data_IF_429763882132
#
_entry.id   IF_429763882132
#
_cell.length_a   1.000
_cell.length_b   1.000
_cell.length_c   1.000
_cell.angle_alpha   90.00
_cell.angle_beta   90.00
_cell.angle_gamma   90.00
#
_symmetry.space_group_name_H-M   'P 1'
#
loop_
_entity.id
_entity.type
_entity.pdbx_description
1 polymer ?
#
# COMPACT_ATOMS: atom_id res chain seq x y z
N UNK A 1 7.43 7.53 14.89
CA UNK A 1 8.11 5.99 15.00
C UNK A 1 7.67 5.31 16.65
N UNK A 2 6.97 4.71 16.82
CA UNK A 2 6.32 4.57 18.28
C UNK A 2 6.43 2.01 17.98
N UNK A 3 7.00 2.24 19.30
CA UNK A 3 7.12 0.51 19.63
C UNK A 3 5.64 0.54 20.22
N UNK A 4 5.04 -0.85 19.98
CA UNK A 4 3.73 -1.49 20.27
C UNK A 4 4.37 -2.86 21.52
N UNK A 5 4.10 -2.32 23.03
CA UNK A 5 4.36 -3.23 23.67
C UNK A 5 3.44 -4.13 24.20
N UNK A 6 2.33 -4.30 23.76
CA UNK A 6 0.84 -5.13 24.10
C UNK A 6 0.04 -5.38 22.65
N UNK A 7 -1.09 -6.38 23.24
CA UNK A 7 -1.77 -6.79 22.43
C UNK A 7 -2.95 -5.66 22.54
N UNK A 8 -3.16 -5.27 23.38
CA UNK A 8 -4.29 -4.21 23.49
C UNK A 8 -3.97 -3.00 22.64
N UNK A 9 -2.73 -2.59 22.80
CA UNK A 9 -2.33 -1.42 22.11
C UNK A 9 -1.88 -1.69 20.71
N UNK A 10 -1.60 -3.08 20.21
CA UNK A 10 -1.90 -3.28 18.72
C UNK A 10 -3.49 -3.28 18.35
N UNK A 11 -4.52 -3.88 18.89
CA UNK A 11 -5.71 -3.84 18.80
C UNK A 11 -6.15 -2.06 18.54
N UNK A 12 -5.61 -1.50 19.32
CA UNK A 12 -5.81 -0.17 19.50
C UNK A 12 -5.50 0.31 17.76
N UNK A 13 -4.14 0.21 17.72
CA UNK A 13 -3.62 0.66 16.34
C UNK A 13 -3.92 0.35 15.20
N UNK A 14 -4.72 -0.85 15.35
CA UNK A 14 -5.34 -1.68 13.53
C UNK A 14 -6.57 -0.74 13.61
N UNK A 15 -7.68 0.20 14.17
CA UNK A 15 -8.40 0.94 14.07
C UNK A 15 -8.09 2.05 13.46
N UNK A 16 -6.71 2.37 13.26
CA UNK A 16 -6.42 3.54 12.59
C UNK A 16 -6.24 3.47 11.33
N UNK A 17 -6.80 4.16 10.01
CA UNK A 17 -7.07 4.13 8.93
C UNK A 17 -5.51 3.88 8.06
N UNK A 18 -4.69 5.21 8.61
CA UNK A 18 -3.52 5.73 7.62
C UNK A 18 -2.45 5.59 8.24
N UNK A 19 -2.69 4.30 9.41
CA UNK A 19 -1.11 3.50 9.95
C UNK A 19 -0.76 2.20 9.79
N UNK A 20 0.42 2.41 9.69
CA UNK A 20 1.31 0.61 9.46
C UNK A 20 1.83 0.62 10.68
N UNK A 21 1.91 -0.59 10.37
CA UNK A 21 2.35 -1.48 11.68
C UNK A 21 3.59 -2.52 10.71
N UNK A 22 4.47 -2.38 11.19
CA UNK A 22 5.87 -3.30 11.11
C UNK A 22 6.22 -4.57 11.61
N UNK A 23 6.26 -6.04 11.30
CA UNK A 23 6.83 -6.44 12.47
C UNK A 23 8.20 -6.59 12.29
N UNK A 24 8.98 -7.00 12.93
CA UNK A 24 10.75 -7.02 12.85
C UNK A 24 11.07 -8.41 13.92
N UNK A 25 11.27 -8.93 13.16
CA UNK A 25 11.92 -10.76 12.75
C UNK A 25 13.21 -10.53 13.13
N UNK A 26 14.07 -9.51 12.89
CA UNK A 26 15.33 -9.26 12.64
C UNK A 26 16.48 -10.46 13.81
N UNK A 27 15.62 -10.37 14.78
CA UNK A 27 16.15 -11.31 16.35
C UNK A 27 16.01 -12.69 15.95
N UNK A 28 15.36 -13.37 15.12
CA UNK A 28 14.80 -14.53 14.99
C UNK A 28 16.25 -15.24 14.46
N UNK A 29 16.89 -15.07 13.60
CA UNK A 29 18.04 -15.97 13.37
C UNK A 29 17.65 -15.30 11.66
N UNK A 30 18.53 -15.76 10.63
CA UNK A 30 18.82 -16.01 9.24
C UNK A 30 17.21 -15.62 8.19
N UNK A 31 16.42 -16.83 9.08
CA UNK A 31 15.45 -16.53 8.39
C UNK A 31 14.28 -15.28 8.89
N UNK A 32 14.50 -14.67 9.52
CA UNK A 32 13.46 -13.86 10.17
C UNK A 32 13.22 -12.59 9.23
N UNK A 33 14.39 -12.03 8.65
CA UNK A 33 14.23 -11.06 7.24
C UNK A 33 12.82 -11.79 6.69
N UNK A 34 12.80 -12.52 5.75
CA UNK A 34 11.50 -13.20 5.47
C UNK A 34 9.88 -12.92 5.94
N UNK A 35 9.86 -12.43 6.90
CA UNK A 35 9.27 -12.38 8.31
C UNK A 35 8.70 -11.17 8.38
N UNK A 36 10.04 -9.88 8.01
CA UNK A 36 9.97 -8.46 7.95
C UNK A 36 9.43 -8.28 7.04
N UNK A 37 8.06 -7.87 7.64
CA UNK A 37 6.89 -7.26 6.09
C UNK A 37 6.12 -6.08 7.29
N UNK A 38 5.76 -5.40 6.23
CA UNK A 38 4.99 -3.55 6.84
C UNK A 38 3.69 -4.16 6.12
N UNK A 39 2.70 -3.51 6.98
CA UNK A 39 1.62 -4.04 6.76
C UNK A 39 0.60 -2.33 6.98
N UNK A 40 -0.12 -2.38 6.57
CA UNK A 40 -1.34 -1.33 6.64
C UNK A 40 -1.84 -1.56 7.93
N UNK A 41 -2.41 -0.65 8.87
CA UNK A 41 -2.66 -0.88 10.57
C UNK A 41 -4.15 -1.54 10.42
N UNK A 42 -4.81 -1.72 9.19
CA UNK A 42 -5.72 -2.05 9.24
C UNK A 42 -6.06 -3.57 8.46
N UNK A 43 -4.77 -3.96 8.40
CA UNK A 43 -4.44 -5.24 7.89
C UNK A 43 -5.01 -6.49 8.47
N UNK A 44 -5.61 -7.65 7.67
CA UNK A 44 -6.11 -8.68 8.27
C UNK A 44 -5.44 -9.54 8.48
N UNK A 45 -3.94 -9.55 7.90
CA UNK A 45 -2.87 -10.47 8.74
C UNK A 45 -2.40 -10.14 9.63
N UNK A 46 -2.37 -8.74 10.29
CA UNK A 46 -1.53 -8.87 11.57
C UNK A 46 -2.27 -9.41 12.76
N UNK A 47 -3.73 -9.48 12.44
CA UNK A 47 -4.69 -10.63 13.26
C UNK A 47 -3.82 -12.00 13.54
N UNK A 48 -3.36 -12.11 12.26
CA UNK A 48 -3.04 -13.92 12.58
C UNK A 48 -1.14 -13.72 12.60
N UNK A 49 -0.86 -12.58 13.15
CA UNK A 49 0.64 -12.44 13.31
C UNK A 49 1.08 -12.54 14.52
N UNK A 50 2.49 -13.55 14.48
CA UNK A 50 2.83 -13.98 15.98
C UNK A 50 3.25 -12.23 16.45
N UNK A 51 2.73 -12.42 17.98
CA UNK A 51 2.82 -11.00 18.71
C UNK A 51 4.21 -11.22 19.68
N UNK A 52 4.77 -11.82 19.32
CA UNK A 52 6.14 -12.20 20.58
C UNK A 52 7.35 -11.80 19.86
N UNK A 53 7.28 -10.57 18.82
CA UNK A 53 8.05 -9.63 18.14
C UNK A 53 7.96 -8.82 18.21
N UNK A 54 8.86 -7.83 18.27
CA UNK A 54 9.03 -6.53 18.41
C UNK A 54 8.22 -5.56 17.35
N UNK A 55 7.12 -4.87 17.12
CA UNK A 55 6.14 -4.12 16.47
C UNK A 55 6.52 -2.73 15.89
N UNK A 56 6.40 -2.06 15.07
CA UNK A 56 6.47 -1.11 15.12
C UNK A 56 5.66 -0.36 14.46
N UNK A 57 4.63 1.26 14.84
CA UNK A 57 3.69 1.57 14.50
C UNK A 57 4.28 2.92 13.80
N UNK A 58 3.52 3.02 12.68
CA UNK A 58 3.95 4.36 12.17
C UNK A 58 2.81 4.79 11.27
N UNK A 59 2.58 6.31 11.58
CA UNK A 59 1.68 7.27 11.40
C UNK A 59 1.94 8.18 9.85
N UNK A 60 2.59 7.88 9.42
CA UNK A 60 2.53 8.54 8.36
C UNK A 60 3.42 7.16 7.05
N UNK A 61 3.50 6.84 6.08
CA UNK A 61 4.21 5.67 5.14
C UNK A 61 5.19 6.38 4.56
N UNK A 62 5.43 7.96 4.83
CA UNK A 62 6.81 8.76 4.29
C UNK A 62 7.76 8.39 5.24
N UNK A 63 7.41 8.76 6.79
CA UNK A 63 8.66 8.44 7.77
C UNK A 63 8.82 6.70 8.17
N UNK A 64 7.81 5.76 7.43
CA UNK A 64 7.83 3.98 7.66
C UNK A 64 8.76 4.11 6.79
N UNK A 65 9.35 4.24 5.61
CA UNK A 65 10.22 4.40 4.50
C UNK A 65 11.17 4.46 4.67
N UNK A 66 11.48 6.01 5.74
CA UNK A 66 12.82 6.58 5.78
C UNK A 66 13.16 5.59 7.28
N UNK A 67 12.46 5.43 8.17
CA UNK A 67 13.02 4.50 9.21
C UNK A 67 13.30 3.27 8.70
N UNK A 68 12.73 2.06 7.94
CA UNK A 68 13.03 1.55 7.35
C UNK A 68 14.53 1.29 6.28
N UNK A 69 14.29 2.38 5.55
CA UNK A 69 15.66 2.47 4.66
C UNK A 69 16.95 2.46 5.29
N UNK A 70 16.79 2.97 6.92
CA UNK A 70 17.94 3.58 7.51
C UNK A 70 18.13 2.93 8.47
N UNK A 71 17.43 1.85 8.94
CA UNK A 71 17.32 0.92 10.27
C UNK A 71 17.47 -0.55 9.39
N UNK A 72 16.79 -1.42 8.25
CA UNK A 72 16.56 -2.03 7.75
C UNK A 72 17.27 -2.16 6.27
N UNK A 73 17.36 -0.74 5.91
CA UNK A 73 17.79 -1.18 4.23
C UNK A 73 16.96 -1.49 3.53
N UNK A 74 17.18 -1.80 1.94
CA UNK A 74 16.69 -2.13 0.85
C UNK A 74 15.14 -2.53 1.10
N UNK A 75 14.01 -2.31 0.43
CA UNK A 75 12.91 -3.55 0.31
C UNK A 75 13.13 -4.55 -1.07
N UNK A 76 12.82 -5.76 -0.58
CA UNK A 76 13.48 -6.67 -0.78
C UNK A 76 14.66 -7.08 -0.65
N UNK A 77 15.42 -6.92 0.44
CA UNK A 77 16.72 -7.32 1.22
C UNK A 77 16.23 -8.00 2.27
N UNK A 78 15.95 -7.12 3.37
CA UNK A 78 15.81 -7.04 4.90
C UNK A 78 14.42 -7.32 4.75
N UNK A 79 12.99 -6.30 4.53
CA UNK A 79 12.01 -6.51 4.47
C UNK A 79 11.38 -6.15 3.23
N UNK A 80 10.13 -6.69 3.64
CA UNK A 80 8.98 -6.32 2.42
C UNK A 80 8.02 -5.57 2.90
N UNK A 81 7.07 -4.96 1.90
CA UNK A 81 5.20 -5.07 2.19
C UNK A 81 4.90 -6.35 2.16
N UNK A 82 3.61 -6.23 2.98
CA UNK A 82 2.44 -7.32 2.66
C UNK A 82 1.77 -7.37 1.08
N UNK A 83 1.83 -8.62 0.53
CA UNK A 83 0.91 -8.79 -0.84
C UNK A 83 0.16 -8.73 -0.51
N UNK A 84 -1.04 -8.85 0.56
CA UNK A 84 -2.35 -8.63 0.57
C UNK A 84 -3.03 -7.44 0.17
N UNK A 85 -2.04 -6.54 1.72
CA UNK A 85 -2.30 -4.38 2.34
C UNK A 85 -1.44 -3.64 0.66
N UNK A 86 -0.16 -4.47 0.93
CA UNK A 86 1.29 -3.30 -0.16
C UNK A 86 1.68 -2.17 0.87
N UNK A 87 1.12 -2.63 2.09
CA UNK A 87 1.52 -1.45 3.01
C UNK A 87 0.77 0.33 2.27
N UNK A 88 -0.76 -0.27 1.86
CA UNK A 88 -1.38 1.21 1.58
C UNK A 88 -2.28 1.27 2.39
N UNK A 89 -1.61 2.39 3.26
CA UNK A 89 -2.13 3.38 4.26
C UNK A 89 -3.35 4.22 3.51
N UNK A 90 -5.01 4.21 4.13
CA UNK A 90 -5.59 5.24 3.67
C UNK A 90 -5.06 6.38 3.78
N UNK A 91 -5.14 7.05 2.47
CA UNK A 91 -4.65 8.42 2.86
C UNK A 91 -6.47 9.04 2.67
N UNK A 92 -6.72 9.07 4.07
CA UNK A 92 -8.02 9.80 4.92
C UNK A 92 -7.20 11.53 4.04
N UNK A 93 -8.37 11.52 2.30
CA UNK A 93 -7.76 12.93 1.99
C UNK A 93 -8.55 13.84 3.01
N UNK A 94 -7.52 14.56 3.82
CA UNK A 94 -8.09 15.28 4.37
C UNK A 94 -8.18 16.75 3.47
N UNK A 95 -9.54 17.27 2.96
CA UNK A 95 -9.84 17.84 2.61
C UNK A 95 -8.88 19.21 2.64
N UNK A 96 -8.08 19.42 2.40
CA UNK A 96 -7.28 20.75 1.99
C UNK A 96 -8.21 22.00 2.47
N UNK A 97 -7.79 22.72 3.38
CA UNK A 97 -8.96 23.90 3.35
C UNK A 97 -8.54 24.62 1.99
N UNK A 98 -9.40 25.18 1.77
CA UNK A 98 -9.01 26.37 0.15
C UNK A 98 -7.91 27.34 0.60
N UNK A 99 -7.01 26.96 -0.49
CA UNK A 99 -6.09 27.99 -0.72
C UNK A 99 -7.00 27.83 -2.05
N UNK A 100 -7.18 29.73 -2.19
CA UNK A 100 -8.05 30.33 -3.65
C UNK A 100 -7.14 30.07 -4.88
N UNK A 101 -7.92 29.85 -5.70
CA UNK A 101 -7.69 29.82 -7.19
C UNK A 101 -7.14 30.78 -7.53
N UNK A 102 -5.63 30.85 -7.99
CA UNK A 102 -5.42 31.53 -9.25
C UNK A 102 -5.58 31.19 -10.52
N UNK A 103 -6.80 31.82 -10.93
CA UNK A 103 -7.00 31.59 -12.31
C UNK A 103 -5.69 31.81 -13.33
N UNK A 104 -5.26 30.87 -13.64
CA UNK A 104 -4.59 30.82 -15.21
C UNK A 104 -5.74 29.80 -16.46
N UNK A 105 -6.20 30.35 -17.07
CA UNK A 105 -6.39 29.48 -18.62
C UNK A 105 -5.49 28.99 -19.35
N UNK A 106 -5.36 27.81 -19.12
CA UNK A 106 -5.11 26.91 -20.60
C UNK A 106 -5.44 25.47 -20.73
N UNK A 107 -6.30 26.21 -21.77
CA UNK A 107 -7.16 25.12 -22.20
C UNK A 107 -6.53 23.63 -23.09
N UNK A 108 -7.52 22.76 -23.37
CA UNK A 108 -6.86 21.57 -24.43
C UNK A 108 -6.45 20.50 -23.87
N UNK A 109 -6.77 19.01 -24.41
CA UNK A 109 -8.13 18.64 -24.66
C UNK A 109 -8.56 17.44 -23.99
N UNK A 110 -9.62 17.39 -23.70
CA UNK A 110 -11.00 16.29 -23.34
C UNK A 110 -10.45 15.53 -24.25
N UNK A 111 -9.83 14.05 -23.67
CA UNK A 111 -10.45 12.67 -24.60
C UNK A 111 -11.59 12.53 -24.33
N UNK A 112 -12.60 12.43 -25.13
CA UNK A 112 -14.18 12.15 -24.70
C UNK A 112 -13.53 10.83 -25.41
N UNK A 113 -13.69 9.91 -24.65
CA UNK A 113 -13.90 8.16 -25.64
C UNK A 113 -15.00 8.04 -26.22
N UNK A 114 -15.49 7.52 -27.11
CA UNK A 114 -16.25 7.19 -28.15
C UNK A 114 -17.00 5.68 -27.78
N UNK A 115 -17.98 5.91 -27.50
CA UNK A 115 -18.74 5.26 -27.40
C UNK A 115 -18.50 3.44 -28.46
N UNK A 116 -17.93 2.84 -27.67
CA UNK A 116 -17.80 1.72 -28.76
C UNK A 116 -18.27 0.71 -29.17
N UNK A 117 -18.68 1.00 -30.86
CA UNK A 117 -19.79 0.57 -31.67
C UNK A 117 -19.56 -0.85 -31.73
N UNK A 118 -21.00 -1.64 -31.49
CA UNK A 118 -20.82 -3.48 -31.49
C UNK A 118 -20.00 -4.26 -32.66
N UNK A 119 -20.09 -3.26 -34.00
CA UNK A 119 -19.31 -3.39 -34.80
C UNK A 119 -18.36 -3.82 -35.18
N UNK A 120 -17.10 -2.74 -34.04
CA UNK A 120 -15.84 -3.16 -34.27
C UNK A 120 -15.89 -4.44 -33.13
N UNK A 121 -16.32 -4.91 -32.33
CA UNK A 121 -16.34 -6.31 -31.70
C UNK A 121 -16.41 -7.35 -32.48
N UNK A 122 -17.23 -7.04 -33.34
CA UNK A 122 -17.52 -8.44 -34.11
C UNK A 122 -16.30 -8.35 -35.42
N UNK A 123 -15.71 -7.15 -35.40
CA UNK A 123 -14.46 -7.85 -36.95
C UNK A 123 -13.40 -8.22 -35.63
N UNK A 124 -13.14 -7.73 -34.29
CA UNK A 124 -11.60 -8.75 -33.89
C UNK A 124 -12.01 -10.28 -33.62
N UNK A 125 -13.48 -10.41 -33.26
CA UNK A 125 -13.44 -11.60 -33.03
C UNK A 125 -13.62 -12.23 -34.50
N UNK A 126 -13.79 -12.13 -35.79
CA UNK A 126 -13.22 -12.63 -36.90
C UNK A 126 -12.26 -13.12 -36.87
N UNK A 127 -11.31 -11.82 -36.90
CA UNK A 127 -9.76 -11.37 -37.01
C UNK A 127 -9.17 -12.80 -36.15
N UNK A 128 -9.33 -13.08 -34.87
CA UNK A 128 -9.22 -14.59 -34.10
C UNK A 128 -9.51 -15.53 -34.48
N UNK A 129 -10.32 -15.82 -35.26
CA UNK A 129 -11.09 -17.37 -36.14
C UNK A 129 -10.13 -17.35 -37.08
N UNK A 130 -9.49 -16.73 -38.01
CA UNK A 130 -9.23 -16.26 -39.17
C UNK A 130 -7.54 -16.73 -38.84
N UNK A 131 -6.72 -16.67 -37.27
CA UNK A 131 -5.61 -16.26 -37.39
C UNK A 131 -5.12 -18.43 -36.46
N UNK A 132 -6.34 -19.08 -36.17
CA UNK A 132 -5.98 -19.94 -35.64
C UNK A 132 -6.43 -21.36 -37.03
N UNK A 133 -5.96 -21.50 -38.27
CA UNK A 133 -5.93 -22.33 -39.26
C UNK A 133 -4.38 -21.93 -39.61
#
# INVERSE_FOLDING_TARGET
>A
MKCIKSDAELEQLRSIPNGLIYNDFSRMGPSGKDYNILHAAYCRQLAKSNLNVPKYFFDNPGEALTWLGENRGEEGVNWKRCGTCRANARLVSIGSPESKPALTHTSTAEQKSAPFREAEAKQILVKYLQGKR
#
